data_IF_557989179372
#
_entry.id   IF_557989179372
#
_cell.length_a   1.000
_cell.length_b   1.000
_cell.length_c   1.000
_cell.angle_alpha   90.00
_cell.angle_beta   90.00
_cell.angle_gamma   90.00
#
_symmetry.space_group_name_H-M   'P 1'
#
loop_
_entity.id
_entity.type
_entity.pdbx_description
1 polymer ?
#
# COMPACT_ATOMS: atom_id res chain seq x y z
N UNK A 1 12.90 -50.15 -23.49
CA UNK A 1 12.15 -50.71 -22.38
C UNK A 1 13.40 -50.11 -21.05
N UNK A 2 13.02 -48.88 -21.05
CA UNK A 2 13.41 -48.47 -19.61
C UNK A 2 12.42 -46.89 -19.50
N UNK A 3 11.55 -47.23 -18.79
CA UNK A 3 10.15 -46.98 -18.22
C UNK A 3 11.72 -46.29 -16.95
N UNK A 4 11.80 -44.93 -16.67
CA UNK A 4 12.16 -44.42 -15.54
C UNK A 4 11.15 -43.93 -14.80
N UNK A 5 10.16 -44.53 -13.97
CA UNK A 5 9.39 -44.31 -12.87
C UNK A 5 9.67 -42.46 -12.66
N UNK A 6 8.83 -41.90 -12.72
CA UNK A 6 8.20 -40.48 -12.22
C UNK A 6 8.04 -40.56 -10.57
N UNK A 7 8.85 -41.08 -9.73
CA UNK A 7 8.72 -40.65 -8.30
C UNK A 7 8.44 -39.19 -8.16
N UNK A 8 7.20 -38.82 -7.61
CA UNK A 8 6.50 -38.13 -7.10
C UNK A 8 7.53 -37.25 -6.70
N UNK A 9 8.40 -35.66 -7.31
CA UNK A 9 8.85 -34.99 -6.70
C UNK A 9 8.13 -33.92 -6.09
N UNK A 10 8.00 -34.27 -4.41
CA UNK A 10 6.77 -33.38 -3.60
C UNK A 10 7.62 -31.89 -4.21
N UNK A 11 6.48 -31.02 -4.98
CA UNK A 11 6.66 -29.41 -5.48
C UNK A 11 6.93 -28.93 -4.39
N UNK A 12 8.36 -28.34 -4.25
CA UNK A 12 9.22 -27.06 -3.03
C UNK A 12 8.05 -25.42 -3.60
N UNK A 13 7.55 -25.15 -3.21
CA UNK A 13 7.49 -23.83 -3.27
C UNK A 13 8.21 -22.78 -3.76
N UNK A 14 8.56 -22.19 -4.92
CA UNK A 14 9.73 -21.64 -5.18
C UNK A 14 10.19 -20.16 -3.78
N UNK A 15 9.24 -19.60 -3.28
CA UNK A 15 10.19 -18.84 -2.29
C UNK A 15 10.68 -19.48 -1.28
N UNK A 16 10.42 -21.22 -1.08
CA UNK A 16 11.01 -21.72 -0.07
C UNK A 16 12.62 -22.31 -0.68
N UNK A 17 11.85 -22.82 -1.87
CA UNK A 17 13.37 -23.26 -3.13
C UNK A 17 14.28 -22.79 -2.91
N UNK A 18 14.08 -21.56 -3.52
CA UNK A 18 15.21 -19.95 -3.67
C UNK A 18 15.56 -19.35 -2.82
N UNK A 19 15.07 -19.43 -1.08
CA UNK A 19 15.20 -19.01 -0.07
C UNK A 19 17.06 -18.67 0.12
N UNK A 20 17.73 -17.37 0.46
CA UNK A 20 18.93 -17.13 0.17
C UNK A 20 19.13 -17.72 1.54
N UNK A 21 20.68 -18.44 1.51
CA UNK A 21 21.37 -19.41 2.11
C UNK A 21 22.37 -18.58 2.66
N UNK A 22 23.04 -18.03 2.20
CA UNK A 22 24.15 -16.96 2.68
C UNK A 22 23.56 -15.67 2.65
N UNK A 23 24.51 -14.60 3.03
CA UNK A 23 24.43 -12.48 3.05
C UNK A 23 24.63 -12.51 0.93
N UNK A 24 25.04 -13.22 0.28
CA UNK A 24 25.82 -12.74 -1.02
C UNK A 24 24.78 -13.16 -1.96
N UNK A 25 23.50 -14.42 -1.36
CA UNK A 25 22.08 -14.53 -2.11
C UNK A 25 21.35 -12.98 -2.14
N UNK A 26 21.25 -12.53 -1.03
CA UNK A 26 20.22 -10.81 -0.66
C UNK A 26 20.41 -10.18 -1.45
N UNK A 27 19.05 -10.19 -1.89
CA UNK A 27 18.79 -9.15 -2.95
C UNK A 27 18.90 -7.46 -2.43
N UNK A 28 19.46 -6.68 -2.91
CA UNK A 28 18.27 -5.39 -2.52
C UNK A 28 18.96 -4.76 -1.21
N UNK A 29 19.84 -5.60 -0.40
CA UNK A 29 19.95 -4.97 0.87
C UNK A 29 21.13 -5.12 1.46
N UNK A 30 22.12 -4.53 0.34
CA UNK A 30 23.47 -4.33 0.28
C UNK A 30 23.81 -3.97 1.23
N UNK A 31 23.62 -2.73 2.00
CA UNK A 31 23.90 -1.56 3.06
C UNK A 31 23.76 -2.29 4.26
N UNK A 32 22.70 -3.67 4.75
CA UNK A 32 22.38 -4.34 6.05
C UNK A 32 23.31 -5.56 6.05
N UNK A 33 23.89 -5.66 4.82
CA UNK A 33 24.43 -7.03 4.82
C UNK A 33 25.91 -6.76 4.56
N UNK A 34 26.65 -5.66 4.17
CA UNK A 34 27.51 -5.23 4.34
C UNK A 34 27.99 -4.92 5.70
N UNK A 35 26.96 -4.15 7.05
CA UNK A 35 27.25 -3.79 8.16
C UNK A 35 27.28 -4.83 9.09
N UNK A 36 26.04 -6.19 8.83
CA UNK A 36 26.59 -7.53 9.58
C UNK A 36 27.42 -8.20 9.05
N UNK A 37 28.03 -8.20 7.65
CA UNK A 37 29.16 -8.89 7.78
C UNK A 37 30.34 -8.33 8.82
N UNK A 38 30.41 -6.88 8.74
CA UNK A 38 31.72 -5.89 9.09
C UNK A 38 31.60 -6.42 11.20
N UNK A 39 30.37 -6.37 11.32
CA UNK A 39 30.12 -6.42 13.22
C UNK A 39 30.68 -8.03 13.39
N UNK A 40 30.14 -8.94 12.46
CA UNK A 40 30.38 -10.60 12.53
C UNK A 40 32.29 -10.57 12.11
N UNK A 41 33.15 -10.10 11.06
CA UNK A 41 33.95 -10.12 10.90
C UNK A 41 35.39 -9.39 12.00
N UNK A 42 34.50 -7.99 12.80
CA UNK A 42 35.07 -7.13 13.58
C UNK A 42 34.77 -7.66 14.90
N UNK A 43 34.22 -9.07 15.00
CA UNK A 43 33.77 -9.69 16.28
C UNK A 43 32.81 -8.67 17.32
N UNK A 44 32.63 -7.43 16.82
CA UNK A 44 31.52 -6.36 17.39
C UNK A 44 29.81 -6.89 17.47
N UNK A 45 29.04 -8.07 18.13
CA UNK A 45 27.88 -8.38 17.91
C UNK A 45 27.28 -7.79 19.15
N UNK A 46 26.17 -6.73 18.75
CA UNK A 46 25.50 -6.29 19.73
C UNK A 46 25.03 -7.45 20.33
N UNK A 47 23.89 -7.31 21.60
CA UNK A 47 23.24 -8.20 22.45
C UNK A 47 22.05 -8.51 21.37
N UNK A 48 21.14 -7.34 20.74
CA UNK A 48 19.92 -7.15 19.94
C UNK A 48 20.01 -6.50 18.55
N UNK A 49 19.36 -7.40 17.61
CA UNK A 49 19.01 -6.60 16.45
C UNK A 49 17.33 -6.47 16.00
N UNK A 50 17.12 -5.28 15.32
CA UNK A 50 15.85 -4.72 15.17
C UNK A 50 15.84 -4.76 13.44
N UNK A 51 15.35 -5.64 12.44
CA UNK A 51 14.62 -5.86 11.61
C UNK A 51 13.29 -5.09 11.22
N UNK A 52 13.59 -4.40 10.70
CA UNK A 52 12.22 -3.41 9.86
C UNK A 52 11.83 -2.87 8.85
N UNK A 53 10.84 -3.61 8.34
CA UNK A 53 10.93 -3.05 7.02
C UNK A 53 10.03 -4.00 6.37
N UNK A 54 8.92 -3.67 4.96
CA UNK A 54 7.75 -4.05 4.38
C UNK A 54 7.90 -5.60 4.51
N UNK A 55 6.84 -6.34 4.25
CA UNK A 55 6.88 -7.83 3.90
C UNK A 55 7.52 -8.51 2.63
N UNK A 56 8.00 -9.63 2.56
CA UNK A 56 8.17 -10.04 1.66
C UNK A 56 9.97 -9.76 1.37
N UNK A 57 10.29 -8.62 1.89
CA UNK A 57 12.07 -7.84 1.32
C UNK A 57 13.12 -9.07 2.31
N UNK A 58 12.94 -9.89 3.16
CA UNK A 58 14.02 -10.79 3.48
C UNK A 58 14.20 -10.52 4.98
N UNK A 59 13.74 -9.95 5.95
CA UNK A 59 13.69 -9.74 7.12
C UNK A 59 14.25 -10.93 7.61
N UNK A 60 12.69 -12.42 8.00
CA UNK A 60 13.48 -13.31 9.00
C UNK A 60 14.65 -14.28 8.02
N UNK A 61 14.55 -14.31 6.34
CA UNK A 61 15.67 -14.30 5.86
C UNK A 61 17.27 -13.81 6.56
N UNK A 62 17.17 -12.92 6.28
CA UNK A 62 18.41 -12.29 6.71
C UNK A 62 18.97 -12.77 8.12
N UNK A 63 18.07 -12.71 9.25
CA UNK A 63 17.97 -13.18 10.54
C UNK A 63 18.71 -14.51 10.50
N UNK A 64 17.75 -15.24 9.97
CA UNK A 64 18.57 -16.97 9.56
C UNK A 64 19.59 -16.74 9.15
N UNK A 65 19.90 -16.09 7.83
CA UNK A 65 21.55 -16.16 7.57
C UNK A 65 22.34 -16.05 8.98
N UNK A 66 21.99 -14.68 9.51
CA UNK A 66 22.60 -14.21 10.36
C UNK A 66 22.88 -14.89 11.93
N UNK A 67 22.57 -15.50 11.85
CA UNK A 67 22.34 -16.60 13.14
C UNK A 67 22.92 -17.65 12.42
N UNK A 68 22.68 -18.28 11.39
CA UNK A 68 24.43 -19.30 10.50
C UNK A 68 25.30 -18.70 10.36
N UNK A 69 25.57 -17.66 10.03
CA UNK A 69 27.15 -17.05 10.04
C UNK A 69 27.60 -16.82 11.75
N UNK A 70 26.72 -16.81 12.39
CA UNK A 70 26.99 -16.78 14.30
C UNK A 70 27.42 -17.90 14.65
N UNK A 71 26.89 -19.16 14.46
CA UNK A 71 26.78 -20.25 15.22
C UNK A 71 27.49 -21.16 13.69
N UNK A 72 28.34 -20.87 12.47
CA UNK A 72 28.99 -21.42 11.71
C UNK A 72 30.40 -22.17 11.82
N UNK A 73 30.37 -23.23 11.77
CA UNK A 73 31.70 -24.17 12.53
C UNK A 73 32.53 -24.02 11.41
N UNK A 74 32.69 -23.75 10.08
CA UNK A 74 33.58 -23.49 9.22
C UNK A 74 32.98 -22.33 8.47
N UNK A 75 32.81 -21.01 9.02
CA UNK A 75 32.47 -19.79 8.08
C UNK A 75 34.12 -19.56 7.06
N UNK A 76 33.09 -18.59 5.99
CA UNK A 76 34.01 -18.15 5.37
C UNK A 76 34.22 -16.67 5.37
N UNK A 77 34.96 -16.22 6.13
CA UNK A 77 34.88 -14.67 6.95
C UNK A 77 33.79 -14.17 7.71
N UNK A 78 33.20 -13.83 7.02
CA UNK A 78 31.68 -13.05 7.82
C UNK A 78 30.32 -14.23 7.24
N UNK A 79 30.55 -15.32 6.24
CA UNK A 79 29.47 -16.23 5.40
C UNK A 79 29.70 -17.61 6.15
N UNK A 80 28.13 -18.31 6.51
CA UNK A 80 27.69 -19.37 6.86
C UNK A 80 28.24 -20.37 5.24
N UNK A 81 28.84 -21.42 5.96
CA UNK A 81 29.41 -22.43 5.25
C UNK A 81 27.87 -23.45 4.06
N UNK A 82 26.54 -23.00 4.96
CA UNK A 82 25.52 -23.46 4.20
C UNK A 82 25.09 -25.04 4.83
N UNK A 83 26.81 -25.92 4.95
CA UNK A 83 26.89 -27.45 5.03
C UNK A 83 27.17 -27.77 5.87
N UNK A 84 27.74 -26.94 7.08
CA UNK A 84 27.53 -27.63 8.31
C UNK A 84 26.94 -28.37 9.17
N UNK A 85 26.51 -28.71 10.25
CA UNK A 85 25.57 -29.72 10.89
C UNK A 85 24.70 -28.31 11.61
N UNK A 86 25.33 -27.31 12.35
CA UNK A 86 24.75 -25.86 12.64
C UNK A 86 23.91 -25.27 11.40
N UNK A 87 24.51 -24.97 10.35
CA UNK A 87 24.08 -24.33 9.19
C UNK A 87 23.27 -24.71 8.86
N UNK A 88 22.49 -25.97 8.77
CA UNK A 88 21.70 -27.33 8.46
C UNK A 88 20.59 -27.63 9.33
N UNK A 89 20.50 -27.70 10.35
CA UNK A 89 19.38 -27.60 11.16
C UNK A 89 18.95 -25.99 11.77
N UNK A 90 20.14 -24.95 11.47
CA UNK A 90 19.41 -23.29 11.81
C UNK A 90 18.29 -23.58 10.23
N UNK A 91 18.92 -23.55 9.13
CA UNK A 91 18.08 -23.57 8.17
C UNK A 91 16.22 -24.75 8.04
N UNK A 92 16.61 -25.39 8.59
CA UNK A 92 15.45 -26.46 8.87
C UNK A 92 14.62 -26.25 10.29
N UNK A 93 15.37 -24.97 10.61
CA UNK A 93 14.48 -24.69 11.73
C UNK A 93 14.42 -26.35 13.63
N UNK A 94 15.54 -26.65 13.40
CA UNK A 94 15.32 -27.84 14.02
C UNK A 94 16.36 -27.75 14.97
N UNK A 95 17.18 -26.40 15.06
CA UNK A 95 17.95 -26.02 15.57
C UNK A 95 18.07 -25.89 17.30
N UNK A 96 18.66 -26.59 18.49
CA UNK A 96 17.82 -26.48 19.73
C UNK A 96 18.99 -24.77 20.36
N UNK A 97 19.71 -24.43 19.52
CA UNK A 97 20.51 -23.28 19.86
C UNK A 97 19.81 -22.13 19.40
N UNK A 98 19.16 -22.44 18.15
CA UNK A 98 18.52 -21.14 17.33
C UNK A 98 16.58 -20.93 17.63
N UNK A 99 15.91 -20.55 18.32
CA UNK A 99 14.68 -20.66 18.44
C UNK A 99 13.89 -19.26 17.77
N UNK A 100 13.27 -19.60 17.05
CA UNK A 100 12.43 -18.85 16.28
C UNK A 100 10.90 -18.81 16.17
N UNK A 101 10.16 -17.88 16.96
CA UNK A 101 8.81 -17.21 17.50
C UNK A 101 8.45 -16.59 16.56
N UNK A 102 6.84 -17.08 16.00
CA UNK A 102 6.35 -15.77 15.11
C UNK A 102 5.23 -15.35 16.02
N UNK A 103 5.62 -13.84 16.32
CA UNK A 103 4.71 -12.99 17.27
C UNK A 103 3.29 -12.28 16.83
N UNK A 104 3.00 -13.28 15.52
CA UNK A 104 1.75 -13.00 14.97
C UNK A 104 1.18 -14.49 15.57
N UNK A 105 1.49 -15.54 15.75
CA UNK A 105 0.67 -16.51 15.89
C UNK A 105 0.85 -17.03 18.07
N UNK A 106 1.92 -16.24 18.49
CA UNK A 106 2.36 -16.34 19.49
C UNK A 106 2.64 -15.03 20.25
N UNK A 107 2.07 -14.63 21.12
CA UNK A 107 1.84 -12.86 21.41
C UNK A 107 1.38 -12.80 23.02
N UNK A 108 0.90 -13.78 23.43
CA UNK A 108 1.04 -13.58 24.66
C UNK A 108 2.63 -13.73 25.82
N UNK A 109 2.28 -13.48 27.21
CA UNK A 109 3.10 -13.79 28.09
C UNK A 109 3.98 -15.47 28.31
N UNK A 110 2.55 -16.21 28.36
CA UNK A 110 2.83 -17.68 28.17
C UNK A 110 3.96 -17.95 27.05
N UNK A 111 3.41 -17.55 26.08
CA UNK A 111 4.34 -17.77 24.52
C UNK A 111 5.67 -17.17 24.42
N UNK A 112 6.01 -16.25 25.32
CA UNK A 112 7.30 -15.83 25.46
C UNK A 112 8.31 -16.66 26.30
N UNK A 113 7.98 -17.01 27.64
CA UNK A 113 8.18 -17.46 28.83
C UNK A 113 9.22 -19.09 28.53
N UNK A 114 9.19 -19.35 27.67
CA UNK A 114 10.25 -20.24 27.09
C UNK A 114 11.28 -20.22 26.70
N UNK A 115 11.18 -18.77 26.00
CA UNK A 115 12.69 -18.27 25.89
C UNK A 115 13.20 -17.80 26.28
N UNK A 116 12.64 -16.95 28.13
CA UNK A 116 12.65 -16.31 29.22
C UNK A 116 13.74 -17.18 30.00
N UNK A 117 13.11 -18.70 30.16
CA UNK A 117 13.65 -19.52 30.83
C UNK A 117 14.82 -20.52 30.31
N UNK A 118 14.67 -20.76 28.58
CA UNK A 118 15.76 -21.28 27.75
C UNK A 118 17.26 -20.20 27.93
N UNK A 119 17.24 -18.45 27.83
CA UNK A 119 17.97 -17.76 28.17
C UNK A 119 18.81 -18.30 29.17
N UNK A 120 19.01 -18.38 30.38
CA UNK A 120 19.44 -19.24 31.77
C UNK A 120 20.40 -20.22 31.01
N UNK A 121 20.08 -21.08 30.55
CA UNK A 121 21.07 -22.08 29.83
C UNK A 121 22.32 -22.08 29.04
N UNK A 122 23.12 -22.47 29.12
CA UNK A 122 24.57 -22.02 27.78
C UNK A 122 23.86 -23.26 26.31
N UNK A 123 24.54 -22.56 24.95
CA UNK A 123 24.29 -23.26 24.05
C UNK A 123 24.39 -24.84 24.26
N UNK A 124 23.63 -25.72 23.34
CA UNK A 124 24.12 -27.01 23.51
C UNK A 124 25.72 -27.04 22.40
N UNK A 125 25.20 -27.36 21.50
CA UNK A 125 26.40 -27.10 20.39
C UNK A 125 26.99 -25.77 19.87
N UNK A 126 26.40 -24.91 19.89
CA UNK A 126 26.97 -23.42 18.59
C UNK A 126 27.70 -22.24 20.25
N UNK A 127 28.15 -21.71 19.54
CA UNK A 127 28.62 -20.09 20.25
C UNK A 127 27.67 -19.42 20.76
N UNK A 128 26.47 -18.99 19.98
CA UNK A 128 25.50 -18.14 20.52
C UNK A 128 24.37 -19.43 20.90
N UNK A 129 23.49 -18.91 21.69
CA UNK A 129 21.60 -19.01 21.65
C UNK A 129 20.81 -17.75 21.01
N UNK A 130 20.60 -18.19 19.99
CA UNK A 130 19.61 -16.57 19.23
C UNK A 130 18.72 -17.44 19.37
N UNK A 131 17.87 -16.34 19.57
CA UNK A 131 15.88 -15.99 19.34
C UNK A 131 15.90 -15.04 18.70
N UNK A 132 15.19 -15.85 17.83
CA UNK A 132 14.60 -14.48 16.15
C UNK A 132 12.83 -14.47 16.43
N UNK A 133 12.39 -13.48 16.21
CA UNK A 133 11.22 -13.17 17.16
C UNK A 133 10.88 -12.31 16.07
N UNK A 134 9.77 -13.27 14.96
CA UNK A 134 9.19 -12.52 13.84
C UNK A 134 8.20 -11.94 14.17
N UNK A 135 7.25 -10.98 13.48
CA UNK A 135 6.21 -9.68 13.81
C UNK A 135 6.14 -9.84 14.98
N UNK A 136 7.23 -8.93 15.51
CA UNK A 136 7.49 -8.68 16.72
C UNK A 136 6.60 -7.54 17.56
N UNK A 137 5.95 -7.08 16.26
CA UNK A 137 5.08 -5.64 16.95
C UNK A 137 3.60 -6.64 17.26
N UNK A 138 3.47 -7.68 16.90
CA UNK A 138 2.50 -8.15 17.78
C UNK A 138 2.37 -8.67 19.15
N UNK A 139 3.80 -9.02 19.47
CA UNK A 139 3.71 -8.93 20.91
C UNK A 139 2.86 -8.27 21.81
N UNK A 140 1.90 -8.62 23.26
CA UNK A 140 1.17 -8.13 23.70
C UNK A 140 2.80 -6.74 24.67
N UNK A 141 1.43 -6.06 25.01
CA UNK A 141 2.85 -5.43 26.24
C UNK A 141 3.59 -6.43 27.35
N UNK A 142 2.29 -7.06 27.98
CA UNK A 142 3.20 -8.18 29.02
C UNK A 142 4.14 -8.66 28.67
N UNK A 143 4.07 -9.51 26.92
CA UNK A 143 4.95 -10.07 26.95
C UNK A 143 6.22 -9.39 26.42
N UNK A 144 6.22 -8.00 26.32
CA UNK A 144 7.65 -7.25 25.92
C UNK A 144 8.18 -6.82 27.02
N UNK A 145 7.54 -6.78 28.70
CA UNK A 145 7.98 -6.57 29.68
C UNK A 145 8.32 -7.61 30.35
N UNK A 146 7.84 -8.70 30.21
CA UNK A 146 8.71 -10.19 30.58
C UNK A 146 10.10 -10.12 29.42
N UNK A 147 9.97 -9.94 28.80
CA UNK A 147 11.39 -9.60 27.89
C UNK A 147 12.43 -8.71 28.33
N UNK A 148 11.95 -7.20 28.34
CA UNK A 148 13.03 -6.05 29.02
C UNK A 148 14.03 -7.06 29.78
N UNK A 149 13.77 -7.22 31.14
CA UNK A 149 14.81 -7.92 31.87
C UNK A 149 15.71 -8.26 31.33
N UNK A 150 15.49 -9.41 30.69
CA UNK A 150 16.55 -10.35 29.90
C UNK A 150 17.41 -9.17 28.29
N UNK A 151 16.93 -8.61 28.18
CA UNK A 151 16.97 -7.52 27.02
C UNK A 151 18.59 -6.37 27.70
N UNK A 152 17.86 -6.18 29.00
CA UNK A 152 18.60 -5.52 29.40
C UNK A 152 20.31 -5.84 30.29
N UNK A 153 20.06 -7.08 30.86
CA UNK A 153 21.04 -7.73 30.89
C UNK A 153 21.39 -9.27 30.74
N UNK A 154 21.58 -9.34 29.03
CA UNK A 154 21.52 -10.63 28.48
C UNK A 154 22.97 -11.55 28.57
N UNK A 155 23.07 -12.79 29.18
CA UNK A 155 24.19 -13.45 29.17
C UNK A 155 24.62 -13.59 28.02
N UNK A 156 26.12 -13.33 28.01
CA UNK A 156 26.95 -13.18 26.91
C UNK A 156 26.74 -13.98 25.37
N UNK A 157 26.38 -14.77 25.22
CA UNK A 157 26.03 -16.33 25.16
C UNK A 157 24.92 -15.49 24.10
N UNK A 158 24.03 -15.20 24.66
CA UNK A 158 22.65 -14.71 24.26
C UNK A 158 22.56 -13.72 23.25
N UNK A 159 21.91 -14.10 21.80
CA UNK A 159 21.39 -12.51 20.97
C UNK A 159 20.33 -12.87 20.69
N UNK A 160 19.51 -11.32 20.48
CA UNK A 160 18.08 -11.44 19.72
C UNK A 160 17.90 -11.00 18.86
N UNK A 161 16.76 -11.38 17.68
CA UNK A 161 16.75 -10.72 16.86
C UNK A 161 15.19 -10.75 16.78
N UNK A 162 14.76 -9.42 16.25
CA UNK A 162 13.74 -8.87 16.31
C UNK A 162 13.69 -8.45 14.74
N UNK A 163 12.13 -8.78 14.22
CA UNK A 163 11.73 -8.80 12.93
C UNK A 163 10.72 -8.13 13.03
N UNK A 164 10.31 -7.20 12.16
CA UNK A 164 8.87 -6.66 12.40
C UNK A 164 9.06 -5.34 10.97
N UNK A 165 7.36 -5.51 10.35
CA UNK A 165 6.74 -4.65 9.51
C UNK A 165 6.06 -3.26 9.97
N UNK A 166 6.32 -3.43 11.15
CA UNK A 166 5.46 -1.98 11.61
C UNK A 166 6.64 -1.72 12.92
N UNK A 167 7.87 -0.59 12.85
CA UNK A 167 8.74 -0.42 13.68
C UNK A 167 8.01 0.79 14.63
N UNK A 168 7.35 1.42 13.83
CA UNK A 168 6.36 2.24 15.06
C UNK A 168 5.75 1.82 16.24
N UNK A 169 5.38 0.80 16.25
CA UNK A 169 4.62 -0.30 17.00
C UNK A 169 5.48 -0.63 18.26
N UNK A 170 6.57 -0.87 18.03
CA UNK A 170 7.96 -1.15 18.95
C UNK A 170 8.23 -0.08 19.75
N UNK A 171 8.12 -0.64 20.88
CA UNK A 171 8.06 -0.12 21.79
C UNK A 171 9.55 1.02 22.18
N UNK A 172 9.52 1.84 22.01
CA UNK A 172 10.70 2.71 22.66
C UNK A 172 12.06 2.12 23.15
N UNK A 173 11.52 1.68 24.51
CA UNK A 173 12.91 0.87 25.48
C UNK A 173 13.35 -0.01 24.76
N UNK A 174 12.57 -0.99 24.03
CA UNK A 174 13.26 -1.90 23.24
C UNK A 174 14.19 -1.65 21.98
N UNK A 175 13.86 -0.41 21.14
CA UNK A 175 13.97 -0.44 19.99
C UNK A 175 15.96 0.43 20.52
N UNK A 176 15.45 1.40 21.66
CA UNK A 176 16.52 1.86 22.30
C UNK A 176 18.10 0.78 22.72
N UNK A 177 17.46 -0.82 23.24
CA UNK A 177 18.47 -2.02 23.27
C UNK A 177 18.95 -2.49 21.99
N UNK A 178 18.10 -2.34 20.98
CA UNK A 178 18.53 -2.72 19.74
C UNK A 178 19.42 -2.13 18.44
N UNK A 179 20.23 -2.76 18.06
CA UNK A 179 20.83 -2.08 16.48
C UNK A 179 20.23 -2.31 15.61
N UNK A 180 19.16 -1.16 15.25
CA UNK A 180 18.19 -1.40 14.35
C UNK A 180 18.39 -1.37 12.99
N UNK A 181 17.95 -1.98 12.29
CA UNK A 181 18.35 -2.03 10.69
C UNK A 181 17.12 -2.04 9.83
N UNK A 182 17.07 -0.87 8.80
CA UNK A 182 15.97 -0.78 7.88
C UNK A 182 16.25 -1.23 6.63
N UNK A 183 15.15 -2.50 6.66
CA UNK A 183 15.40 -3.20 4.97
C UNK A 183 14.13 -2.15 3.97
N UNK A 184 14.81 -2.02 3.05
CA UNK A 184 14.38 -1.07 2.30
C UNK A 184 13.11 -2.14 1.02
N UNK A 185 12.36 -1.93 0.01
CA UNK A 185 11.42 -2.18 -0.71
C UNK A 185 12.64 -2.59 -1.99
N UNK A 186 12.42 -4.02 -2.52
CA UNK A 186 13.46 -4.49 -3.35
C UNK A 186 13.67 -3.67 -4.58
N UNK A 187 14.16 -3.00 -5.66
CA UNK A 187 14.38 -2.28 -7.00
C UNK A 187 13.37 -2.95 -7.88
N UNK A 188 12.82 -2.86 -8.56
CA UNK A 188 11.80 -3.56 -9.52
C UNK A 188 12.69 -4.14 -10.55
N UNK A 189 13.99 -3.43 -11.20
CA UNK A 189 14.72 -4.23 -12.09
C UNK A 189 15.64 -5.31 -11.37
N UNK A 190 16.07 -5.21 -9.95
CA UNK A 190 16.78 -6.22 -9.03
C UNK A 190 15.77 -7.33 -8.94
N UNK A 191 14.77 -7.62 -9.19
CA UNK A 191 13.21 -8.49 -8.65
C UNK A 191 13.46 -9.28 -10.07
N UNK A 192 13.19 -8.45 -11.41
CA UNK A 192 13.37 -9.15 -12.60
C UNK A 192 14.39 -9.66 -13.26
N UNK A 193 15.59 -9.46 -12.73
CA UNK A 193 16.73 -10.00 -12.95
C UNK A 193 16.70 -11.35 -12.00
N UNK A 194 15.95 -11.63 -10.53
CA UNK A 194 16.11 -12.45 -9.84
C UNK A 194 14.62 -13.47 -10.04
N UNK A 195 14.09 -12.72 -10.82
CA UNK A 195 12.91 -14.06 -11.56
C UNK A 195 13.30 -14.75 -13.09
N UNK A 196 14.06 -13.78 -13.36
CA UNK A 196 14.97 -14.25 -15.07
C UNK A 196 15.89 -15.25 -14.12
N UNK A 197 16.56 -15.16 -13.29
CA UNK A 197 17.45 -16.21 -13.06
C UNK A 197 16.59 -17.69 -12.93
N UNK A 198 15.40 -17.45 -12.35
CA UNK A 198 14.71 -18.42 -11.30
C UNK A 198 14.03 -19.47 -12.47
N UNK A 199 13.98 -18.31 -13.71
CA UNK A 199 12.62 -18.93 -14.87
C UNK A 199 13.81 -20.07 -15.36
N UNK A 200 15.41 -19.03 -15.65
CA UNK A 200 16.44 -20.21 -16.29
C UNK A 200 16.88 -21.41 -15.76
N UNK A 201 16.68 -21.42 -14.41
CA UNK A 201 17.02 -22.75 -13.40
C UNK A 201 15.80 -23.98 -13.71
N UNK A 202 14.33 -23.08 -13.33
CA UNK A 202 13.66 -24.01 -13.64
C UNK A 202 12.96 -24.39 -14.90
N UNK A 203 13.81 -23.82 -15.63
CA UNK A 203 13.69 -24.33 -17.45
C UNK A 203 12.05 -23.93 -17.97
N UNK A 204 11.64 -22.41 -17.52
CA UNK A 204 10.82 -22.10 -17.44
C UNK A 204 10.63 -20.46 -18.98
N UNK A 205 9.88 -20.34 -19.66
CA UNK A 205 10.23 -19.23 -20.60
C UNK A 205 9.23 -18.32 -20.08
N UNK A 206 9.73 -16.87 -20.22
CA UNK A 206 8.75 -16.07 -19.61
C UNK A 206 8.98 -15.30 -20.07
N UNK A 207 8.07 -14.10 -20.68
CA UNK A 207 8.20 -12.61 -21.70
C UNK A 207 8.91 -11.51 -20.19
N UNK A 208 9.93 -10.66 -20.71
CA UNK A 208 10.24 -9.76 -20.37
C UNK A 208 9.44 -8.99 -19.55
N UNK A 209 7.99 -8.55 -20.27
CA UNK A 209 6.71 -7.64 -19.75
C UNK A 209 6.31 -8.18 -18.17
N UNK A 210 5.80 -9.87 -18.96
CA UNK A 210 5.47 -10.95 -17.62
C UNK A 210 6.37 -10.43 -16.35
N UNK A 211 7.48 -10.68 -16.62
CA UNK A 211 8.36 -10.66 -14.53
C UNK A 211 8.49 -8.91 -14.87
N UNK A 212 7.94 -8.20 -15.75
CA UNK A 212 7.83 -6.76 -15.14
C UNK A 212 6.69 -6.47 -14.36
N UNK A 213 5.62 -6.97 -14.64
CA UNK A 213 4.35 -7.38 -14.59
C UNK A 213 4.38 -7.83 -13.25
N UNK A 214 4.80 -8.75 -12.96
CA UNK A 214 5.46 -9.35 -11.69
C UNK A 214 5.86 -8.71 -10.64
N UNK A 215 6.68 -8.30 -11.04
CA UNK A 215 7.58 -7.21 -10.09
C UNK A 215 7.21 -6.15 -9.80
N UNK A 216 6.71 -5.32 -10.65
CA UNK A 216 5.66 -4.26 -9.82
C UNK A 216 4.29 -5.06 -9.16
N UNK A 217 4.08 -5.47 -9.40
CA UNK A 217 3.03 -6.51 -8.52
C UNK A 217 3.66 -6.77 -7.36
N UNK A 218 4.23 -6.87 -7.03
CA UNK A 218 5.12 -7.26 -5.98
C UNK A 218 5.21 -6.38 -5.25
N UNK A 219 5.39 -5.42 -5.34
CA UNK A 219 5.72 -3.69 -4.65
C UNK A 219 6.70 -3.98 -3.96
N UNK A 220 7.93 -4.50 -4.54
CA UNK A 220 9.40 -4.56 -4.04
C UNK A 220 9.98 -6.21 -2.85
N UNK A 221 8.49 -6.58 -2.74
CA UNK A 221 8.24 -8.55 -2.10
C UNK A 221 9.16 -9.51 -2.57
N UNK A 222 9.86 -10.17 -2.67
CA UNK A 222 10.65 -10.48 -3.93
C UNK A 222 9.84 -11.80 -3.10
N UNK A 223 9.15 -12.52 -1.58
CA UNK A 223 7.93 -13.86 -1.55
C UNK A 223 7.04 -13.37 -2.32
N UNK A 224 6.63 -12.46 -2.06
CA UNK A 224 5.55 -12.61 -3.05
C UNK A 224 5.43 -12.10 -4.66
N UNK A 225 6.65 -11.48 -5.59
CA UNK A 225 7.01 -12.22 -6.73
C UNK A 225 7.06 -13.51 -6.82
N UNK A 226 8.20 -14.36 -5.99
CA UNK A 226 8.40 -15.86 -6.30
C UNK A 226 6.97 -16.49 -6.18
N UNK A 227 5.90 -16.00 -5.14
CA UNK A 227 4.75 -16.78 -5.03
C UNK A 227 3.61 -16.72 -6.17
N UNK A 228 3.97 -15.73 -7.10
CA UNK A 228 3.14 -14.95 -8.22
C UNK A 228 3.98 -15.94 -9.42
N UNK A 229 4.73 -16.15 -9.33
CA UNK A 229 5.89 -17.08 -10.47
C UNK A 229 5.48 -18.01 -10.55
N UNK A 230 5.62 -19.01 -9.04
CA UNK A 230 5.08 -20.48 -8.62
C UNK A 230 3.63 -20.55 -8.91
N UNK A 231 2.67 -19.77 -9.05
CA UNK A 231 0.95 -19.64 -9.34
C UNK A 231 0.93 -19.75 -10.89
N UNK A 232 2.01 -19.04 -11.42
CA UNK A 232 1.89 -18.84 -13.31
C UNK A 232 2.53 -20.01 -13.53
N UNK A 233 3.63 -20.81 -13.36
CA UNK A 233 4.43 -21.73 -13.45
C UNK A 233 2.81 -23.36 -13.40
N UNK A 234 2.34 -23.00 -12.35
CA UNK A 234 1.54 -24.22 -11.88
C UNK A 234 0.24 -23.75 -12.67
N UNK A 235 -0.04 -23.05 -13.22
CA UNK A 235 -1.23 -22.54 -14.05
C UNK A 235 -0.54 -23.10 -15.26
N UNK A 236 0.23 -22.45 -15.84
CA UNK A 236 0.82 -22.79 -17.63
C UNK A 236 1.60 -23.59 -18.40
N UNK A 237 1.35 -24.31 -19.05
CA UNK A 237 2.57 -24.99 -19.59
C UNK A 237 2.87 -24.46 -21.05
N UNK A 238 4.03 -23.76 -20.91
CA UNK A 238 4.48 -23.23 -21.83
C UNK A 238 4.89 -21.53 -20.96
N UNK A 239 5.27 -20.58 -22.17
CA UNK A 239 5.57 -19.48 -22.07
C UNK A 239 4.48 -18.74 -21.09
N UNK A 240 5.34 -17.95 -20.22
CA UNK A 240 4.15 -16.92 -19.46
C UNK A 240 4.34 -15.68 -19.95
N UNK A 241 3.43 -15.20 -20.51
CA UNK A 241 2.82 -13.76 -21.04
C UNK A 241 2.58 -12.88 -19.93
N UNK A 242 2.81 -11.69 -20.28
CA UNK A 242 2.00 -10.41 -19.82
C UNK A 242 0.53 -10.68 -19.22
N UNK A 243 0.07 -10.52 -20.14
CA UNK A 243 -1.85 -11.05 -19.60
C UNK A 243 -1.79 -12.23 -18.22
N UNK A 244 -1.06 -12.85 -18.82
CA UNK A 244 -0.93 -14.37 -17.49
C UNK A 244 -0.74 -13.63 -15.82
N UNK A 245 0.78 -12.72 -16.29
CA UNK A 245 0.84 -11.90 -14.75
C UNK A 245 -0.18 -10.93 -14.55
N UNK A 246 -0.52 -10.24 -15.43
CA UNK A 246 -1.62 -9.13 -15.13
C UNK A 246 -3.04 -9.92 -14.52
N UNK A 247 -3.72 -11.06 -14.91
CA UNK A 247 -4.38 -11.84 -14.53
C UNK A 247 -4.24 -12.49 -12.56
N UNK A 248 -3.46 -12.46 -12.32
CA UNK A 248 -2.96 -13.14 -11.30
C UNK A 248 -2.94 -12.24 -9.70
N UNK A 249 -2.16 -11.26 -10.33
CA UNK A 249 -2.42 -9.49 -9.62
C UNK A 249 -3.86 -8.90 -9.42
N UNK A 250 -4.67 -9.42 -10.65
CA UNK A 250 -5.92 -8.97 -10.57
C UNK A 250 -5.48 -7.15 -11.28
N UNK A 251 -4.59 -7.05 -12.09
CA UNK A 251 -3.82 -5.67 -12.52
C UNK A 251 -4.54 -5.47 -13.99
N UNK A 252 -4.72 -4.25 -14.13
CA UNK A 252 -4.91 -3.65 -15.24
C UNK A 252 -3.81 -3.74 -16.00
N UNK A 253 -4.13 -3.72 -17.47
CA UNK A 253 -2.71 -3.68 -18.71
C UNK A 253 -2.29 -2.61 -18.11
N UNK A 254 -1.23 -1.85 -18.54
CA UNK A 254 -0.75 -0.49 -18.97
C UNK A 254 -1.38 0.31 -20.27
N UNK A 255 -2.07 -0.17 -21.36
CA UNK A 255 -2.46 0.34 -22.48
C UNK A 255 -4.25 0.74 -21.90
N UNK A 256 -4.80 -0.29 -21.14
CA UNK A 256 -6.15 0.19 -20.65
C UNK A 256 -6.12 1.02 -19.68
N UNK A 257 -5.19 1.42 -18.69
CA UNK A 257 -4.80 2.00 -17.95
C UNK A 257 -4.49 3.87 -17.97
N UNK A 258 -3.78 3.74 -19.26
CA UNK A 258 -3.68 4.93 -20.19
C UNK A 258 -4.51 5.46 -20.95
N UNK A 259 -5.26 4.50 -21.27
CA UNK A 259 -6.57 4.59 -22.32
C UNK A 259 -7.86 5.28 -21.38
N UNK A 260 -7.76 4.81 -20.11
CA UNK A 260 -8.79 5.37 -19.01
C UNK A 260 -8.40 6.98 -18.25
N UNK A 261 -7.00 7.05 -18.30
CA UNK A 261 -6.50 8.22 -17.99
C UNK A 261 -6.65 9.31 -19.04
N UNK A 262 -6.72 8.79 -20.71
CA UNK A 262 -6.95 9.98 -21.62
C UNK A 262 -8.70 9.88 -21.17
N UNK A 263 -9.25 9.25 -21.51
CA UNK A 263 -10.78 9.52 -21.23
C UNK A 263 -11.10 10.04 -20.13
N UNK A 264 -10.56 10.11 -18.71
CA UNK A 264 -10.45 10.98 -17.83
C UNK A 264 -10.01 12.62 -18.53
N UNK A 265 -9.00 12.49 -18.69
CA UNK A 265 -8.57 14.20 -19.44
C UNK A 265 -9.29 14.82 -20.67
N UNK A 266 -9.97 13.87 -21.64
CA UNK A 266 -10.92 14.11 -22.27
C UNK A 266 -12.36 14.58 -21.74
N UNK A 267 -12.54 14.24 -20.42
CA UNK A 267 -14.07 14.26 -19.75
C UNK A 267 -14.76 13.40 -20.52
N UNK A 268 -14.58 12.25 -21.23
CA UNK A 268 -15.50 11.22 -21.72
C UNK A 268 -16.19 10.49 -20.60
N UNK A 269 -16.90 10.79 -19.69
CA UNK A 269 -17.84 10.00 -18.82
C UNK A 269 -18.20 8.08 -19.40
N UNK A 270 -19.30 8.83 -20.66
CA UNK A 270 -19.26 7.20 -21.22
C UNK A 270 -17.60 6.18 -21.02
N UNK A 271 -16.73 6.24 -21.84
CA UNK A 271 -15.58 5.97 -21.70
C UNK A 271 -15.70 5.55 -20.33
N UNK A 272 -15.07 6.38 -19.43
CA UNK A 272 -15.13 5.84 -17.83
C UNK A 272 -15.59 5.11 -17.53
N UNK A 273 -16.61 5.15 -17.08
CA UNK A 273 -17.82 4.44 -16.87
C UNK A 273 -17.35 2.87 -17.47
N UNK A 274 -17.48 2.90 -18.55
CA UNK A 274 -17.41 1.51 -20.05
C UNK A 274 -16.45 0.84 -19.38
N UNK A 275 -15.27 1.68 -18.82
CA UNK A 275 -13.79 0.90 -18.51
C UNK A 275 -14.06 0.38 -17.41
N UNK A 276 -14.37 1.14 -16.36
CA UNK A 276 -14.88 0.69 -14.88
C UNK A 276 -15.66 -0.31 -14.55
N UNK A 277 -16.90 -0.28 -15.61
CA UNK A 277 -17.84 -2.00 -15.27
C UNK A 277 -16.52 -2.96 -16.10
N UNK A 278 -15.87 -2.73 -16.83
CA UNK A 278 -15.28 -3.72 -17.95
C UNK A 278 -14.38 -4.24 -16.65
N UNK A 279 -13.33 -3.28 -15.91
CA UNK A 279 -12.65 -3.71 -14.95
C UNK A 279 -13.11 -4.72 -13.88
N UNK A 280 -14.30 -4.35 -13.04
CA UNK A 280 -15.01 -4.86 -12.26
C UNK A 280 -15.42 -6.04 -12.72
N UNK A 281 -16.02 -6.42 -13.95
CA UNK A 281 -16.75 -7.84 -14.69
C UNK A 281 -15.51 -8.76 -14.83
N UNK A 282 -13.98 -8.46 -14.97
CA UNK A 282 -12.97 -8.94 -15.51
C UNK A 282 -12.17 -9.44 -13.73
N UNK A 283 -13.14 -9.29 -12.35
CA UNK A 283 -11.70 -9.37 -11.26
C UNK A 283 -10.93 -8.50 -10.83
N UNK A 284 -10.56 -7.35 -12.08
CA UNK A 284 -9.29 -6.44 -11.23
C UNK A 284 -9.71 -6.03 -10.02
N UNK A 285 -8.57 -5.42 -9.63
CA UNK A 285 -8.29 -5.26 -8.36
C UNK A 285 -7.99 -3.46 -8.33
N UNK A 286 -9.98 -3.43 -7.70
CA UNK A 286 -10.14 -1.57 -8.20
C UNK A 286 -9.30 -0.44 -6.88
N UNK A 287 -9.47 -1.33 -5.71
CA UNK A 287 -8.18 -0.60 -4.99
C UNK A 287 -6.90 -0.23 -5.68
N UNK A 288 -6.22 -0.98 -6.56
CA UNK A 288 -5.13 -0.69 -6.77
C UNK A 288 -4.78 -0.21 -8.38
N UNK A 289 -6.26 -0.31 -8.77
CA UNK A 289 -5.79 0.26 -10.05
C UNK A 289 -6.31 1.64 -10.09
N UNK A 290 -6.97 2.58 -8.54
CA UNK A 290 -6.98 3.58 -7.94
C UNK A 290 -5.74 4.41 -7.72
N UNK A 291 -4.35 3.52 -7.30
CA UNK A 291 -3.68 3.40 -6.75
C UNK A 291 -2.71 4.13 -8.10
N UNK A 292 -2.51 3.13 -9.02
CA UNK A 292 -2.27 3.53 -10.51
C UNK A 292 -2.23 4.15 -10.85
N UNK A 293 -3.93 4.61 -11.28
CA UNK A 293 -4.03 5.84 -11.81
C UNK A 293 -3.05 7.17 -10.59
N UNK A 294 -3.23 7.35 -9.78
CA UNK A 294 -2.95 8.29 -8.87
C UNK A 294 -1.35 8.58 -9.24
N UNK A 295 -0.54 7.33 -9.18
CA UNK A 295 0.87 7.53 -10.11
C UNK A 295 1.16 7.94 -11.22
N UNK A 296 0.43 7.65 -12.13
CA UNK A 296 0.06 7.68 -13.66
C UNK A 296 -0.29 9.46 -13.64
N UNK A 297 -1.15 10.06 -13.00
CA UNK A 297 -1.57 11.44 -12.93
C UNK A 297 -0.37 11.98 -12.23
N UNK A 298 0.17 11.61 -11.01
CA UNK A 298 1.32 12.49 -10.63
C UNK A 298 2.58 12.71 -11.81
N UNK A 299 2.87 11.47 -12.52
CA UNK A 299 3.98 11.27 -13.82
C UNK A 299 3.27 12.65 -14.39
N UNK A 300 2.18 12.99 -14.82
CA UNK A 300 1.73 13.85 -15.73
C UNK A 300 1.93 14.94 -15.35
N UNK A 301 1.95 15.33 -13.67
CA UNK A 301 2.16 16.67 -13.36
C UNK A 301 3.92 17.03 -12.81
N UNK A 302 4.39 15.73 -12.61
CA UNK A 302 5.85 16.20 -13.02
C UNK A 302 6.47 16.23 -14.55
N UNK A 303 5.49 15.19 -15.50
CA UNK A 303 6.36 15.91 -16.88
C UNK A 303 6.05 17.29 -17.00
N UNK A 304 4.94 17.66 -16.75
CA UNK A 304 4.56 19.08 -17.05
C UNK A 304 5.16 20.25 -16.54
N UNK A 305 5.72 19.43 -15.65
CA UNK A 305 6.46 20.82 -14.40
C UNK A 305 7.62 20.41 -14.80
N UNK A 306 8.89 18.95 -15.87
CA UNK A 306 10.14 18.96 -15.88
C UNK A 306 10.42 19.16 -17.57
N UNK A 307 9.46 18.67 -18.43
CA UNK A 307 9.15 18.00 -19.73
C UNK A 307 10.61 17.09 -19.70
N UNK A 308 11.32 17.25 -21.12
CA UNK A 308 12.14 15.91 -21.00
C UNK A 308 12.89 15.87 -20.03
N UNK A 309 13.41 16.53 -19.32
CA UNK A 309 14.07 15.93 -17.97
C UNK A 309 13.13 15.33 -17.08
N UNK A 310 12.11 15.42 -17.45
CA UNK A 310 11.36 14.10 -15.77
C UNK A 310 11.80 12.77 -16.41
N UNK A 311 12.00 12.71 -17.60
CA UNK A 311 12.87 11.11 -17.25
C UNK A 311 13.88 10.65 -17.01
N UNK A 312 14.70 11.14 -15.80
CA UNK A 312 15.73 11.42 -15.23
C UNK A 312 15.44 11.13 -14.12
N UNK A 313 14.16 11.80 -13.54
CA UNK A 313 13.28 11.53 -12.41
C UNK A 313 11.93 10.59 -12.09
N UNK A 314 11.40 10.27 -13.10
CA UNK A 314 11.02 9.13 -13.38
C UNK A 314 11.24 7.73 -14.35
N UNK A 315 10.96 6.60 -12.87
CA UNK A 315 11.57 5.04 -13.68
C UNK A 315 10.48 5.03 -14.62
N UNK A 316 10.55 5.62 -15.74
CA UNK A 316 9.74 5.57 -16.65
C UNK A 316 10.07 4.90 -18.24
N UNK A 317 9.54 4.03 -18.68
CA UNK A 317 9.92 3.25 -20.65
C UNK A 317 10.05 4.44 -21.04
N UNK A 318 10.45 3.98 -22.44
CA UNK A 318 10.45 5.11 -24.19
C UNK A 318 9.03 5.08 -24.40
N UNK A 319 8.48 4.39 -24.23
CA UNK A 319 6.83 4.33 -24.50
C UNK A 319 5.99 4.67 -23.29
N UNK A 320 6.57 4.87 -22.63
CA UNK A 320 5.48 5.95 -21.20
C UNK A 320 5.70 6.89 -21.51
N UNK A 321 6.93 7.81 -21.80
CA UNK A 321 7.04 8.88 -22.07
C UNK A 321 6.92 9.62 -23.41
N UNK A 322 6.40 8.43 -24.30
CA UNK A 322 5.47 9.46 -25.37
C UNK A 322 4.18 9.46 -24.75
N UNK A 323 3.45 8.62 -24.48
CA UNK A 323 2.25 8.68 -23.64
C UNK A 323 1.82 9.57 -22.70
N UNK A 324 2.84 9.94 -21.97
CA UNK A 324 2.87 11.25 -21.41
C UNK A 324 2.94 12.29 -22.10
N UNK A 325 4.00 12.30 -22.63
CA UNK A 325 3.81 13.50 -23.70
C UNK A 325 2.88 13.93 -24.19
N UNK A 326 2.11 13.13 -25.25
CA UNK A 326 0.70 13.55 -25.41
C UNK A 326 -0.22 13.84 -24.67
N UNK A 327 -0.56 13.11 -23.64
CA UNK A 327 -1.79 13.08 -22.50
C UNK A 327 -1.38 14.64 -22.14
N UNK A 328 -0.12 14.81 -21.46
CA UNK A 328 0.19 16.37 -20.97
C UNK A 328 -0.63 17.34 -22.06
N UNK A 329 -0.33 17.29 -23.17
CA UNK A 329 -1.17 18.27 -23.79
C UNK A 329 -2.67 18.67 -23.95
N UNK A 330 -3.05 17.98 -23.31
CA UNK A 330 -4.77 17.62 -22.93
C UNK A 330 -5.32 18.27 -22.44
N UNK A 331 -4.65 18.50 -21.26
CA UNK A 331 -5.13 19.58 -20.02
C UNK A 331 -4.20 20.39 -19.71
N UNK A 332 -4.43 21.71 -19.38
CA UNK A 332 -3.49 22.52 -18.73
C UNK A 332 -2.57 22.03 -17.19
N UNK A 333 -1.79 22.13 -16.73
CA UNK A 333 -1.24 22.24 -15.50
C UNK A 333 -2.14 21.97 -14.03
N UNK A 334 -2.93 22.89 -14.02
CA UNK A 334 -3.46 23.15 -12.90
C UNK A 334 -4.68 22.51 -12.88
N UNK A 335 -5.75 21.54 -13.95
CA UNK A 335 -6.39 20.44 -14.38
C UNK A 335 -5.63 19.38 -13.57
N UNK A 336 -4.66 19.30 -14.67
CA UNK A 336 -4.10 17.70 -13.79
C UNK A 336 -4.15 17.79 -12.81
N UNK A 337 -3.58 19.19 -11.63
CA UNK A 337 -2.64 18.67 -10.66
C UNK A 337 -4.35 18.80 -9.30
N UNK A 338 -5.46 19.29 -10.13
CA UNK A 338 -6.76 19.21 -9.47
C UNK A 338 -7.35 18.09 -9.40
N UNK A 339 -6.96 16.98 -10.31
CA UNK A 339 -7.61 15.82 -11.14
C UNK A 339 -6.86 14.81 -9.95
N UNK A 340 -5.44 15.45 -9.72
CA UNK A 340 -4.57 14.34 -8.78
C UNK A 340 -4.71 14.72 -7.60
N UNK A 341 -5.15 15.37 -7.07
CA UNK A 341 -5.47 16.21 -5.84
C UNK A 341 -7.05 15.18 -5.38
N UNK A 342 -7.33 14.93 -6.42
CA UNK A 342 -9.48 14.18 -5.89
C UNK A 342 -8.47 12.66 -6.02
N UNK A 343 -7.84 12.23 -7.02
CA UNK A 343 -7.18 10.81 -6.64
C UNK A 343 -6.81 10.40 -4.98
N UNK A 344 -5.84 11.45 -4.99
CA UNK A 344 -5.65 11.05 -3.64
C UNK A 344 -6.67 11.08 -2.33
N UNK A 345 -7.48 12.13 -2.34
CA UNK A 345 -8.43 12.15 -1.33
C UNK A 345 -9.19 10.32 -1.37
N UNK A 346 -9.78 10.25 -2.76
CA UNK A 346 -10.08 8.77 -3.39
C UNK A 346 -9.48 7.95 -1.83
N UNK A 347 -8.10 7.48 -2.75
CA UNK A 347 -7.25 6.23 -1.76
C UNK A 347 -7.40 6.44 -0.46
N UNK A 348 -7.75 7.79 0.61
CA UNK A 348 -7.37 7.87 1.86
C UNK A 348 -9.04 7.56 2.25
N UNK A 349 -10.20 7.84 1.10
CA UNK A 349 -11.70 6.91 1.22
C UNK A 349 -12.06 5.66 1.36
N UNK A 350 -10.74 5.05 0.36
CA UNK A 350 -11.04 3.25 -0.04
C UNK A 350 -10.85 2.65 0.95
N UNK A 351 -10.16 2.93 1.95
CA UNK A 351 -10.29 2.08 3.35
C UNK A 351 -11.12 2.21 3.76
N UNK A 352 -12.35 2.99 4.01
CA UNK A 352 -13.89 2.87 4.77
C UNK A 352 -14.50 2.44 3.93
N UNK A 353 -14.77 2.28 2.76
CA UNK A 353 -16.05 2.77 1.80
C UNK A 353 -16.52 1.29 1.75
N UNK A 354 -17.65 1.15 2.06
CA UNK A 354 -18.77 -0.07 1.49
C UNK A 354 -18.28 -0.85 0.28
N UNK A 355 -19.01 0.51 -0.99
CA UNK A 355 -18.66 -0.29 -2.09
C UNK A 355 -17.72 0.28 -2.92
N UNK A 356 -16.20 0.20 -3.51
CA UNK A 356 -15.35 0.85 -3.78
C UNK A 356 -15.11 1.17 -5.34
N UNK A 357 -16.20 0.09 -6.21
CA UNK A 357 -17.00 0.51 -7.56
C UNK A 357 -17.54 1.52 -7.53
N UNK A 358 -18.33 2.40 -6.66
CA UNK A 358 -19.15 3.11 -6.41
C UNK A 358 -18.59 4.32 -6.36
N UNK A 359 -17.75 4.34 -5.38
CA UNK A 359 -16.53 5.68 -4.82
C UNK A 359 -15.45 5.78 -6.30
N UNK A 360 -15.27 5.15 -7.07
CA UNK A 360 -14.22 5.18 -8.38
C UNK A 360 -15.05 5.66 -8.87
N UNK A 361 -15.91 5.30 -9.71
CA UNK A 361 -16.97 5.91 -10.64
C UNK A 361 -17.39 7.41 -10.22
N UNK A 362 -17.50 7.70 -9.11
CA UNK A 362 -18.09 9.16 -8.95
C UNK A 362 -16.63 9.91 -8.67
N UNK A 363 -15.46 9.51 -8.29
CA UNK A 363 -14.26 10.18 -8.43
C UNK A 363 -13.52 10.67 -9.98
N UNK A 364 -13.79 9.52 -10.63
CA UNK A 364 -13.33 9.58 -12.10
C UNK A 364 -14.26 10.36 -12.80
N UNK A 365 -15.20 10.22 -12.91
CA UNK A 365 -16.53 11.18 -13.46
C UNK A 365 -16.39 12.51 -13.09
N UNK A 366 -15.90 13.11 -11.80
CA UNK A 366 -15.44 14.54 -11.26
C UNK A 366 -14.48 14.76 -11.70
N UNK A 367 -13.12 14.40 -11.84
CA UNK A 367 -12.08 14.21 -12.26
C UNK A 367 -12.29 14.28 -14.18
N UNK A 368 -13.15 13.74 -14.85
CA UNK A 368 -13.31 14.15 -16.00
C UNK A 368 -13.82 15.82 -16.28
N UNK A 369 -15.00 15.84 -15.27
CA UNK A 369 -15.42 17.12 -15.36
C UNK A 369 -14.70 18.06 -15.17
N UNK A 370 -13.78 18.17 -14.03
CA UNK A 370 -12.57 19.08 -14.11
C UNK A 370 -11.68 19.22 -15.12
N UNK A 371 -11.41 18.20 -16.20
CA UNK A 371 -11.01 18.62 -17.52
C UNK A 371 -11.55 18.58 -18.45
N UNK A 372 -12.77 19.12 -18.33
CA UNK A 372 -13.95 19.53 -19.21
C UNK A 372 -14.48 20.76 -19.24
N UNK A 373 -14.06 21.04 -17.79
CA UNK A 373 -15.08 22.62 -17.31
C UNK A 373 -14.05 23.74 -18.11
N UNK A 374 -14.14 24.64 -19.07
CA UNK A 374 -13.59 25.65 -19.52
C UNK A 374 -13.19 26.69 -17.90
N UNK A 375 -12.38 26.78 -17.81
CA UNK A 375 -11.64 27.77 -17.05
C UNK A 375 -12.27 28.90 -16.79
N UNK A 376 -12.22 30.07 -15.73
CA UNK A 376 -12.89 31.61 -16.40
C UNK A 376 -11.89 32.07 -16.98
N UNK A 377 -10.53 31.96 -17.17
CA UNK A 377 -9.55 32.72 -18.18
C UNK A 377 -10.10 32.26 -19.11
N UNK A 378 -10.19 30.96 -19.82
CA UNK A 378 -10.50 30.82 -21.23
C UNK A 378 -12.29 31.79 -21.83
N UNK A 379 -12.80 31.28 -20.54
CA UNK A 379 -14.07 31.98 -20.80
C UNK A 379 -13.71 33.23 -21.23
N UNK A 380 -12.87 34.35 -20.37
CA UNK A 380 -12.35 35.34 -20.26
C UNK A 380 -11.58 35.86 -21.80
N UNK A 381 -10.71 34.91 -22.41
CA UNK A 381 -10.34 35.44 -23.47
C UNK A 381 -11.38 34.83 -24.62
N UNK A 382 -12.06 33.66 -24.75
CA UNK A 382 -13.04 34.14 -25.60
C UNK A 382 -13.99 34.84 -25.72
N UNK A 383 -14.72 35.63 -24.18
CA UNK A 383 -15.46 36.78 -24.72
C UNK A 383 -14.55 38.34 -25.03
N UNK A 384 -12.71 38.07 -24.93
CA UNK A 384 -12.39 39.46 -25.41
C UNK A 384 -12.53 38.65 -26.96
N UNK A 385 -12.27 37.46 -27.44
CA UNK A 385 -11.92 37.35 -28.71
C UNK A 385 -13.29 37.37 -30.11
N UNK A 386 -14.32 37.08 -28.70
CA UNK A 386 -15.64 37.57 -29.70
C UNK A 386 -16.20 38.89 -29.44
N UNK A 387 -15.76 39.91 -28.66
CA UNK A 387 -15.78 41.11 -28.78
C UNK A 387 -14.61 42.08 -29.32
N UNK A 388 -13.55 41.28 -29.70
CA UNK A 388 -12.72 41.58 -30.96
C UNK A 388 -12.82 41.57 -32.33
N UNK A 389 -13.83 40.61 -32.49
CA UNK A 389 -14.55 40.19 -33.53
C UNK A 389 -15.52 40.64 -34.04
N UNK A 390 -16.06 41.81 -33.07
CA UNK A 390 -17.51 42.51 -33.89
C UNK A 390 -18.81 42.07 -33.21
N UNK A 391 -18.88 42.14 -32.24
CA UNK A 391 -19.74 42.05 -31.20
C UNK A 391 -21.19 41.47 -31.46
N UNK A 392 -21.17 40.57 -30.44
CA UNK A 392 -22.86 40.27 -30.01
C UNK A 392 -23.67 40.88 -30.69
N UNK A 393 -24.63 40.36 -31.90
CA UNK A 393 -25.77 41.16 -32.17
C UNK A 393 -26.71 41.66 -31.03
N UNK A 394 -27.03 42.59 -30.75
CA UNK A 394 -28.03 43.45 -29.37
C UNK A 394 -29.00 42.72 -29.06
N UNK A 395 -28.89 42.62 -27.82
CA UNK A 395 -29.97 41.45 -27.36
C UNK A 395 -31.33 42.37 -28.28
N UNK A 396 -31.82 41.26 -28.89
CA UNK A 396 -33.83 41.75 -29.57
C UNK A 396 -34.86 41.74 -28.12
N UNK A 397 -35.00 42.66 -27.51
CA UNK A 397 -35.53 42.81 -26.70
C UNK A 397 -36.92 42.02 -27.49
N UNK A 398 -37.46 41.05 -26.58
CA UNK A 398 -39.31 40.24 -26.88
C UNK A 398 -40.11 41.67 -27.23
N UNK A 399 -40.44 41.20 -28.59
CA UNK A 399 -41.61 41.68 -28.90
C UNK A 399 -42.81 42.03 -28.11
N UNK A 400 -43.37 43.00 -27.23
CA UNK A 400 -44.75 43.18 -26.74
C UNK A 400 -45.33 42.65 -27.31
N UNK A 401 -46.07 41.73 -26.86
CA UNK A 401 -47.69 41.11 -27.54
C UNK A 401 -48.97 41.44 -26.71
N UNK A 402 -49.40 42.71 -27.85
CA UNK A 402 -50.35 43.51 -26.97
C UNK A 402 -51.44 42.75 -26.53
N UNK A 403 -51.78 43.48 -25.68
CA UNK A 403 -53.19 42.46 -24.89
C UNK A 403 -54.50 43.29 -25.08
N UNK A 404 -55.17 42.07 -25.15
CA UNK A 404 -56.75 42.99 -25.42
C UNK A 404 -57.18 43.07 -23.94
N UNK A 405 -58.21 44.17 -24.39
CA UNK A 405 -58.93 45.10 -23.37
C UNK A 405 -59.82 44.97 -22.35
N UNK A 406 -59.79 46.01 -21.40
CA UNK A 406 -60.58 45.50 -19.83
C UNK A 406 -62.13 45.42 -20.07
N UNK A 407 -62.84 44.63 -18.97
CA UNK A 407 -63.74 45.22 -18.34
C UNK A 407 -63.63 45.21 -16.87
N UNK A 408 -64.61 45.48 -16.04
CA UNK A 408 -64.03 46.64 -14.88
C UNK A 408 -64.36 45.75 -13.27
N UNK A 409 -64.14 46.64 -12.66
CA UNK A 409 -63.80 46.79 -10.93
C UNK A 409 -64.91 45.80 -10.35
N UNK A 410 -64.35 45.80 -9.33
CA UNK A 410 -65.23 45.54 -7.62
C UNK A 410 -64.61 45.65 -6.81
N UNK A 411 -64.32 46.18 -5.80
CA UNK A 411 -64.21 46.49 -4.26
C UNK A 411 -62.94 45.59 -3.68
N UNK A 412 -62.52 47.40 -3.22
CA UNK A 412 -61.35 47.04 -2.01
C UNK A 412 -62.05 46.54 -0.71
N UNK A 413 -61.25 45.98 0.25
CA UNK A 413 -61.34 46.64 1.94
C UNK A 413 -59.47 46.32 2.04
N UNK A 414 -59.33 46.93 3.44
CA UNK A 414 -58.25 48.00 3.66
C UNK A 414 -57.04 47.40 4.31
N UNK A 415 -56.10 47.92 3.99
CA UNK A 415 -54.52 48.15 4.80
C UNK A 415 -54.40 48.05 6.24
N UNK A 416 -53.87 47.37 6.48
CA UNK A 416 -52.64 47.76 7.84
C UNK A 416 -51.74 48.11 7.68
N UNK A 417 -51.64 49.16 8.87
CA UNK A 417 -50.67 49.85 9.05
C UNK A 417 -49.23 49.26 9.75
N UNK A 418 -48.09 49.72 9.25
CA UNK A 418 -46.87 49.34 9.55
C UNK A 418 -46.34 49.16 11.04
N UNK A 419 -45.37 47.70 11.79
CA UNK A 419 -45.10 47.51 12.83
C UNK A 419 -43.73 48.10 13.09
N UNK A 420 -43.73 48.20 14.14
CA UNK A 420 -42.10 49.04 14.61
C UNK A 420 -40.96 48.17 13.88
N UNK A 421 -39.69 48.90 13.49
CA UNK A 421 -38.41 48.18 13.31
C UNK A 421 -37.85 47.88 14.74
N UNK A 422 -37.14 46.46 14.51
CA UNK A 422 -36.58 46.18 15.91
C UNK A 422 -35.29 46.10 15.68
N UNK A 423 -34.42 46.67 16.03
CA UNK A 423 -33.14 46.33 16.15
C UNK A 423 -32.47 45.04 16.62
N UNK A 424 -31.17 44.60 16.11
CA UNK A 424 -30.65 43.28 15.53
C UNK A 424 -30.16 42.94 17.54
N UNK A 425 -29.89 42.36 18.10
CA UNK A 425 -29.00 41.48 19.02
C UNK A 425 -28.20 40.52 18.84
N UNK A 426 -26.77 40.66 19.56
CA UNK A 426 -25.95 39.81 19.27
C UNK A 426 -25.97 38.17 19.73
N UNK A 427 -25.81 37.17 19.28
CA UNK A 427 -25.27 35.89 20.26
C UNK A 427 -26.29 34.73 19.84
N UNK A 428 -26.24 34.11 18.77
CA UNK A 428 -26.86 32.66 18.52
C UNK A 428 -25.93 31.58 19.31
N UNK A 429 -26.74 31.30 20.15
CA UNK A 429 -25.94 30.25 20.87
C UNK A 429 -25.54 28.67 20.03
N UNK A 430 -24.74 27.93 20.22
CA UNK A 430 -24.31 26.66 19.75
C UNK A 430 -25.52 25.78 20.50
N UNK A 431 -25.96 24.82 19.53
CA UNK A 431 -27.26 24.13 20.33
C UNK A 431 -26.68 23.42 21.24
N UNK A 432 -27.27 23.71 22.75
CA UNK A 432 -27.50 22.63 23.95
C UNK A 432 -28.24 21.82 23.76
N UNK A 433 -27.10 20.22 23.93
CA UNK A 433 -27.86 19.05 23.59
C UNK A 433 -28.68 18.74 25.19
N UNK A 434 -29.22 18.35 24.89
CA UNK A 434 -30.33 18.30 26.08
C UNK A 434 -30.57 16.94 26.50
N UNK A 435 -29.46 16.48 27.29
CA UNK A 435 -29.33 14.67 28.22
C UNK A 435 -30.46 14.15 28.13
N UNK A 436 -31.38 14.53 28.52
CA UNK A 436 -32.64 13.94 29.25
C UNK A 436 -33.58 13.79 28.23
N UNK A 437 -33.56 14.65 27.42
CA UNK A 437 -34.57 14.29 25.80
C UNK A 437 -33.93 13.25 25.38
N UNK A 438 -32.76 12.78 24.89
CA UNK A 438 -32.09 11.50 24.47
C UNK A 438 -32.16 10.42 24.93
N UNK A 439 -32.24 10.52 27.14
CA UNK A 439 -32.42 9.17 27.63
C UNK A 439 -33.97 8.89 27.23
N UNK A 440 -35.07 9.66 26.93
CA UNK A 440 -36.32 9.71 26.89
C UNK A 440 -36.71 9.75 25.70
N UNK A 441 -36.13 9.17 24.46
CA UNK A 441 -36.35 8.73 22.97
C UNK A 441 -36.63 6.84 22.91
N UNK A 442 -37.69 6.71 22.63
CA UNK A 442 -38.55 5.64 22.58
C UNK A 442 -38.11 4.70 22.06
N UNK A 443 -36.93 5.05 20.99
CA UNK A 443 -36.32 4.47 19.71
C UNK A 443 -35.02 3.72 20.67
N UNK A 444 -34.15 4.46 21.57
CA UNK A 444 -33.28 4.25 22.18
C UNK A 444 -33.81 2.86 23.34
N UNK A 445 -34.75 3.20 24.18
CA UNK A 445 -35.30 2.50 24.92
C UNK A 445 -35.60 1.14 24.42
N UNK A 446 -36.13 0.95 23.23
CA UNK A 446 -36.45 -0.38 22.46
C UNK A 446 -35.07 -1.02 22.06
N UNK A 447 -34.18 -0.45 22.01
CA UNK A 447 -32.68 -0.74 21.16
C UNK A 447 -32.16 -1.49 22.78
N UNK A 448 -32.15 -0.92 23.74
CA UNK A 448 -31.67 -1.34 24.85
C UNK A 448 -32.25 -2.55 25.63
N UNK A 449 -33.21 -2.26 25.27
CA UNK A 449 -34.49 -3.74 25.44
C UNK A 449 -34.08 -4.81 24.62
N UNK A 450 -33.91 -4.66 23.54
CA UNK A 450 -32.79 -5.70 22.69
C UNK A 450 -31.88 -6.23 22.59
N UNK A 451 -31.21 -5.93 23.64
CA UNK A 451 -29.67 -6.04 23.88
C UNK A 451 -29.75 -6.40 25.79
N UNK A 452 -29.90 -7.58 26.55
CA UNK A 452 -29.43 -7.85 27.99
C UNK A 452 -27.99 -7.72 28.14
N UNK A 453 -27.34 -6.78 28.97
CA UNK A 453 -26.43 -7.06 29.18
C UNK A 453 -25.81 -5.43 28.87
N UNK A 454 -26.14 -4.93 27.81
CA UNK A 454 -26.10 -3.53 27.72
C UNK A 454 -25.74 -2.28 28.78
N UNK A 455 -25.14 -1.29 29.42
CA UNK A 455 -24.88 -0.15 30.26
C UNK A 455 -24.16 0.79 29.33
N UNK A 456 -25.14 1.98 29.60
CA UNK A 456 -24.75 3.25 28.80
C UNK A 456 -23.47 3.59 29.99
N UNK A 457 -22.50 3.91 29.32
CA UNK A 457 -21.45 4.42 29.27
C UNK A 457 -20.88 5.77 29.58
N UNK A 458 -21.61 7.17 29.34
CA UNK A 458 -21.04 8.21 28.95
C UNK A 458 -21.01 8.88 27.74
N UNK A 459 -21.77 10.07 27.25
CA UNK A 459 -21.75 10.59 26.15
C UNK A 459 -20.67 11.49 26.46
N UNK A 460 -19.38 11.76 25.84
CA UNK A 460 -18.31 13.01 25.68
C UNK A 460 -18.63 13.69 24.87
N UNK A 461 -18.48 14.81 24.48
CA UNK A 461 -18.37 15.60 23.53
C UNK A 461 -16.84 15.65 23.11
N UNK A 462 -16.89 15.63 21.96
CA UNK A 462 -15.63 15.34 21.21
C UNK A 462 -15.39 16.54 20.58
#
# INVERSE_FOLDING_TARGET
MEEKSAEGRQHVALPLKYRPMTFDDVVGQEHVVRTLKHAIGSGRIANAYLFVGPRGIGKTTTSRIFAKALNCLEPDGAEPCGKCENCLQIAEGRSLDVMELDGASHNKVEDVRPIIEAVQFKPAASRFKIFIIDECHMLSTAAWNALLKTLEEPPPYVKFVFATTEGDKVLATIVSRCQRFDLRRIQTNQIVDRLTYICGKEGVTADSDALLAIARGAEGGMRDALSSLDQLIAFKDGNITEDDALSVFGLVSRSELEGLAGAILKGDSASILKAVANFDSAGKNMRRLAGELMVHFRNLVVWQALGEKAGDTLEITSDQRKTLAEQAKICDSSRIFQIADKLAEMEDKLRYVLSVRTLIEMTLLRAGRIASVASIEELMKAVRELKAKGGLPPPQAPAAKASPAAAPASATPPAPQPAAQAQPSPGADAPVFDRQAILDDPRLNGILKSMPGTKMVDIKEK
#
